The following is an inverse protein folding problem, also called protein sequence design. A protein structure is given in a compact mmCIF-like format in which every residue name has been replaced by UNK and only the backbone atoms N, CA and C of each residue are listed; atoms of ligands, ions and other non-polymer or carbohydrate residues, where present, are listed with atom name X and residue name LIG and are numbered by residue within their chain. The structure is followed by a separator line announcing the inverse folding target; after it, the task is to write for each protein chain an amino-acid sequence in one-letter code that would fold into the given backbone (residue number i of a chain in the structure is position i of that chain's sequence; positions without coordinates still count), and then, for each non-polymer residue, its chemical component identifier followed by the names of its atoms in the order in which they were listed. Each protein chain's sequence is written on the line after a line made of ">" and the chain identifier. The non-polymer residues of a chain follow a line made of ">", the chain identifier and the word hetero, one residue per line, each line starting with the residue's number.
data_IF_811220676399
#
_entry.id   IF_811220676399
#
_cell.length_a   1.000
_cell.length_b   1.000
_cell.length_c   1.000
_cell.angle_alpha   90.00
_cell.angle_beta   90.00
_cell.angle_gamma   90.00
#
_symmetry.space_group_name_H-M   'P 1'
#
loop_
_entity.id
_entity.type
_entity.pdbx_description
1 polymer ?
#
# COMPACT_ATOMS: atom_id res chain seq x y z
N UNK A 1 -0.87 2.69 -6.42
CA UNK A 1 -0.60 3.40 -5.47
C UNK A 1 -1.65 3.64 -4.94
N UNK A 2 -2.02 2.84 -3.79
CA UNK A 2 -3.32 2.62 -3.83
C UNK A 2 -3.85 3.63 -2.61
N UNK A 3 -3.87 4.09 -2.13
CA UNK A 3 -4.19 5.00 -1.23
C UNK A 3 -4.07 6.54 -1.16
N UNK A 4 -3.13 7.61 -1.61
CA UNK A 4 -3.07 9.01 -1.65
C UNK A 4 -4.45 9.74 -0.84
N UNK A 5 -4.23 10.26 0.18
CA UNK A 5 -5.14 11.18 0.52
C UNK A 5 -4.57 12.67 0.74
N UNK A 6 -5.23 14.01 0.50
CA UNK A 6 -4.47 15.12 1.29
C UNK A 6 -5.44 16.05 2.25
N UNK A 7 -4.74 16.24 3.42
CA UNK A 7 -5.65 16.70 4.70
C UNK A 7 -4.81 18.69 4.24
N UNK A 8 -6.22 19.38 4.53
CA UNK A 8 -6.09 20.62 4.30
C UNK A 8 -6.04 21.38 5.95
N UNK A 9 -5.04 21.84 6.91
CA UNK A 9 -4.86 22.81 7.53
C UNK A 9 -5.02 23.97 7.29
N UNK A 10 -5.62 24.71 8.02
CA UNK A 10 -5.80 26.41 7.44
C UNK A 10 -6.91 27.20 8.87
N UNK A 11 -6.06 28.23 9.43
CA UNK A 11 -6.87 28.95 10.73
C UNK A 11 -7.93 29.64 10.03
N UNK A 12 -8.43 29.91 8.76
CA UNK A 12 -9.48 30.10 8.08
C UNK A 12 -10.09 29.82 7.01
N UNK A 13 -11.81 29.63 6.28
CA UNK A 13 -11.64 29.28 5.45
C UNK A 13 -11.05 30.08 3.92
N UNK A 14 -10.78 28.93 3.35
CA UNK A 14 -10.11 29.19 2.19
C UNK A 14 -10.68 28.37 0.91
N UNK A 15 -10.12 28.76 -0.04
CA UNK A 15 -10.38 28.02 -1.66
C UNK A 15 -8.63 28.28 -1.92
N UNK A 16 -8.88 26.47 -2.54
CA UNK A 16 -7.98 26.25 -3.65
C UNK A 16 -8.29 25.11 -4.76
N UNK A 17 -7.32 25.42 -5.37
CA UNK A 17 -7.27 24.75 -6.57
C UNK A 17 -5.92 23.91 -6.46
N UNK A 18 -5.90 22.30 -6.44
CA UNK A 18 -5.22 21.00 -6.47
C UNK A 18 -5.31 20.43 -7.86
N UNK A 19 -4.02 20.22 -8.09
CA UNK A 19 -3.54 19.84 -9.21
C UNK A 19 -2.41 18.48 -8.84
N UNK A 20 -2.51 17.04 -9.32
CA UNK A 20 -1.72 16.06 -9.13
C UNK A 20 -1.58 15.49 -11.06
N UNK A 21 -0.08 15.48 -11.21
CA UNK A 21 0.64 14.75 -12.26
C UNK A 21 0.39 13.12 -11.87
N UNK A 22 0.47 11.95 -12.12
CA UNK A 22 0.73 10.86 -12.08
C UNK A 22 1.64 10.31 -12.91
N UNK A 23 2.88 10.77 -13.19
CA UNK A 23 3.70 10.13 -14.41
C UNK A 23 3.85 8.33 -14.33
N UNK A 24 4.16 7.87 -15.42
CA UNK A 24 3.81 6.53 -15.01
C UNK A 24 2.73 5.54 -15.11
N UNK A 25 1.44 6.62 -14.58
CA UNK A 25 0.48 6.31 -14.10
C UNK A 25 -0.70 6.54 -14.35
N UNK A 26 -1.72 6.09 -14.31
CA UNK A 26 -3.00 6.46 -14.31
C UNK A 26 -4.21 6.52 -13.17
N UNK A 27 -4.54 7.54 -12.92
CA UNK A 27 -5.68 7.68 -11.98
C UNK A 27 -6.81 7.17 -12.00
N UNK A 28 -7.43 5.90 -10.89
CA UNK A 28 -8.50 5.65 -11.48
C UNK A 28 -9.41 5.64 -10.98
N UNK A 29 -9.48 6.08 -9.45
CA UNK A 29 -10.97 6.36 -8.87
C UNK A 29 -10.11 7.74 -7.82
N UNK A 30 -11.20 8.39 -7.25
CA UNK A 30 -10.88 9.53 -6.65
C UNK A 30 -12.44 10.02 -6.25
N UNK A 31 -11.81 10.96 -5.22
CA UNK A 31 -13.20 11.24 -4.58
C UNK A 31 -12.73 13.05 -3.71
N UNK A 32 -13.29 14.10 -3.57
CA UNK A 32 -14.91 13.91 -4.31
C UNK A 32 -14.52 14.02 -5.93
N UNK A 33 -15.91 14.62 -6.52
CA UNK A 33 -15.78 14.90 -8.32
C UNK A 33 -14.38 15.46 -8.68
N UNK A 34 -13.60 15.33 -9.66
CA UNK A 34 -12.73 15.67 -10.61
C UNK A 34 -12.51 15.91 -11.81
N UNK A 35 -11.82 16.50 -12.47
CA UNK A 35 -11.35 16.56 -13.99
C UNK A 35 -10.45 15.67 -13.99
N UNK A 36 -10.48 14.55 -14.93
CA UNK A 36 -8.92 13.89 -14.80
C UNK A 36 -8.79 13.41 -16.59
N UNK A 37 -7.51 13.77 -16.63
CA UNK A 37 -6.87 13.30 -17.74
C UNK A 37 -6.26 12.44 -17.87
N UNK A 38 -5.71 11.45 -19.16
CA UNK A 38 -7.34 11.37 -19.85
C UNK A 38 -8.25 10.58 -18.66
N UNK A 39 -9.78 10.88 -19.30
CA UNK A 39 -10.73 10.18 -18.22
C UNK A 39 -10.82 8.54 -18.86
N UNK A 40 -10.44 8.18 -19.62
CA UNK A 40 -10.10 6.46 -19.93
C UNK A 40 -8.62 5.66 -20.01
N UNK A 41 -8.38 5.07 -19.30
CA UNK A 41 -7.13 3.95 -19.82
C UNK A 41 -7.32 3.02 -19.86
N UNK A 42 -6.68 1.98 -20.46
CA UNK A 42 -6.40 0.95 -20.85
C UNK A 42 -5.28 0.38 -20.47
N UNK A 43 -4.68 -0.76 -20.29
CA UNK A 43 -3.52 -1.89 -20.12
C UNK A 43 -2.95 -1.17 -21.14
N UNK A 44 -2.79 -0.77 -21.99
CA UNK A 44 -1.67 -0.53 -23.42
C UNK A 44 -1.18 0.92 -23.21
N UNK A 45 -2.21 1.57 -22.45
CA UNK A 45 -1.80 2.97 -22.06
C UNK A 45 -0.82 3.01 -20.83
N UNK A 46 -0.73 2.20 -19.77
CA UNK A 46 -0.19 2.40 -19.08
C UNK A 46 1.65 1.22 -19.53
N UNK A 47 1.93 0.86 -20.52
CA UNK A 47 2.66 0.64 -21.18
C UNK A 47 3.55 1.50 -21.96
N UNK A 48 2.82 2.70 -22.36
CA UNK A 48 3.40 3.48 -23.14
C UNK A 48 4.58 4.39 -22.41
N UNK A 49 5.59 4.66 -22.65
CA UNK A 49 6.85 4.79 -22.20
C UNK A 49 6.47 6.55 -22.02
N UNK A 50 6.33 7.10 -20.52
CA UNK A 50 5.66 8.50 -20.70
C UNK A 50 4.33 8.57 -20.65
N UNK A 51 3.50 7.35 -20.47
CA UNK A 51 2.16 7.99 -19.69
C UNK A 51 2.01 8.70 -18.61
N UNK A 52 0.98 9.58 -18.89
CA UNK A 52 0.88 10.96 -17.38
C UNK A 52 -0.26 10.83 -17.68
N UNK A 53 -0.89 10.60 -16.47
CA UNK A 53 -2.35 11.40 -15.87
C UNK A 53 -2.20 12.39 -14.87
N UNK A 54 -3.53 13.34 -15.00
CA UNK A 54 -3.35 14.60 -14.36
C UNK A 54 -4.67 13.98 -13.18
N UNK A 55 -4.82 14.43 -12.57
CA UNK A 55 -6.29 15.05 -12.07
C UNK A 55 -5.90 16.77 -11.00
N UNK A 56 -7.33 16.58 -11.39
CA UNK A 56 -7.51 18.76 -10.89
C UNK A 56 -9.22 18.74 -9.92
N UNK A 57 -8.69 19.06 -9.20
CA UNK A 57 -10.20 19.80 -8.32
C UNK A 57 -10.07 21.30 -8.02
N UNK A 58 -10.74 21.50 -8.70
CA UNK A 58 -10.75 23.67 -8.62
C UNK A 58 -11.78 23.80 -7.78
N UNK A 59 -11.82 24.99 -7.53
CA UNK A 59 -12.52 25.92 -6.30
C UNK A 59 -12.93 24.86 -5.02
N UNK A 60 -12.09 24.34 -4.47
CA UNK A 60 -12.38 23.50 -2.96
C UNK A 60 -12.01 23.97 -1.81
N UNK A 61 -13.48 24.28 -1.33
CA UNK A 61 -13.70 25.19 -0.23
C UNK A 61 -12.90 24.55 1.06
N UNK A 62 -11.93 24.80 1.56
CA UNK A 62 -11.62 24.26 3.16
C UNK A 62 -11.89 25.19 4.12
N UNK A 63 -13.01 24.36 4.71
CA UNK A 63 -13.63 24.72 6.22
C UNK A 63 -13.15 24.43 7.39
N UNK A 64 -12.26 25.13 8.35
CA UNK A 64 -11.91 25.01 9.72
C UNK A 64 -13.10 25.02 10.33
N UNK A 65 -13.11 23.76 11.17
CA UNK A 65 -14.28 23.53 12.15
C UNK A 65 -15.68 23.58 11.81
N UNK A 66 -15.97 23.34 10.99
CA UNK A 66 -17.12 22.92 10.25
C UNK A 66 -17.84 21.48 10.55
N UNK A 67 -19.09 21.59 10.41
CA UNK A 67 -20.05 20.62 10.83
C UNK A 67 -19.74 19.71 9.48
N UNK A 68 -19.43 18.07 10.39
CA UNK A 68 -18.69 17.03 9.20
C UNK A 68 -20.10 15.99 8.92
N UNK A 69 -20.29 16.16 7.90
CA UNK A 69 -21.58 14.99 7.27
C UNK A 69 -21.23 14.33 6.41
N UNK A 70 -20.25 13.55 6.60
CA UNK A 70 -19.32 12.96 5.44
C UNK A 70 -19.92 11.63 4.83
N UNK A 71 -20.03 11.13 3.25
CA UNK A 71 -20.89 10.35 3.48
C UNK A 71 -20.44 9.22 3.81
N UNK A 72 -21.28 8.28 4.01
CA UNK A 72 -21.06 6.19 5.00
C UNK A 72 -21.83 5.57 3.73
N UNK A 73 -21.13 4.50 2.95
CA UNK A 73 -22.25 3.77 2.37
C UNK A 73 -22.68 2.62 3.37
N UNK A 74 -23.29 2.07 2.49
CA UNK A 74 -23.68 0.64 3.57
C UNK A 74 -22.84 -0.31 3.54
N UNK A 75 -22.24 -0.53 4.65
CA UNK A 75 -21.48 -1.51 5.49
C UNK A 75 -20.52 -0.54 5.96
N UNK A 76 -19.93 -1.48 6.75
CA UNK A 76 -18.53 -1.35 7.71
C UNK A 76 -17.00 -1.08 6.72
N UNK A 77 -16.52 0.13 6.82
CA UNK A 77 -15.22 0.17 5.96
C UNK A 77 -14.22 0.85 6.78
N UNK A 78 -13.17 0.36 7.33
CA UNK A 78 -12.32 0.92 7.38
C UNK A 78 -11.31 2.08 7.21
N UNK A 79 -11.50 2.55 5.68
CA UNK A 79 -11.51 3.28 5.22
C UNK A 79 -11.70 4.60 5.84
N UNK A 80 -13.12 4.88 6.34
CA UNK A 80 -13.35 6.08 7.34
C UNK A 80 -12.41 6.48 8.45
N UNK A 81 -11.40 5.29 8.76
CA UNK A 81 -10.12 5.85 10.14
C UNK A 81 -10.04 7.44 8.93
N UNK A 82 -9.12 6.89 8.51
CA UNK A 82 -8.31 8.30 7.25
C UNK A 82 -9.59 9.55 7.82
N UNK A 83 -10.83 9.87 8.31
CA UNK A 83 -11.47 10.97 8.92
C UNK A 83 -11.32 11.07 10.02
N UNK A 84 -10.33 10.51 10.89
CA UNK A 84 -10.03 10.99 12.33
C UNK A 84 -8.78 11.56 12.68
N UNK A 85 -8.52 12.65 11.88
CA UNK A 85 -7.79 13.68 12.12
C UNK A 85 -8.22 14.97 12.65
N UNK A 86 -7.01 15.89 12.18
CA UNK A 86 -7.56 17.72 12.86
C UNK A 86 -7.94 18.36 11.55
N UNK A 87 -7.75 17.68 10.53
CA UNK A 87 -8.03 18.41 9.15
C UNK A 87 -9.22 19.46 9.22
N UNK A 88 -9.19 20.69 8.47
CA UNK A 88 -10.17 21.06 7.82
C UNK A 88 -11.11 20.02 6.92
N UNK A 89 -12.21 20.05 6.97
CA UNK A 89 -13.10 19.52 5.91
C UNK A 89 -12.72 20.29 4.79
N UNK A 90 -13.12 19.61 3.53
CA UNK A 90 -12.87 20.56 2.50
C UNK A 90 -14.89 20.17 1.35
N UNK A 91 -14.83 20.65 0.46
CA UNK A 91 -16.37 20.86 0.32
C UNK A 91 -16.12 20.89 -1.58
N UNK A 92 -16.46 20.41 -2.10
CA UNK A 92 -16.52 20.90 -3.79
C UNK A 92 -18.24 20.57 -4.37
N UNK A 93 -18.53 22.00 -4.57
CA UNK A 93 -20.11 21.85 -4.93
C UNK A 93 -20.99 21.07 -3.75
N UNK A 94 -21.72 19.96 -3.78
CA UNK A 94 -22.30 19.18 -2.77
C UNK A 94 -22.08 18.31 -1.91
N UNK A 95 -20.62 17.61 -2.42
CA UNK A 95 -19.75 16.57 -2.05
C UNK A 95 -18.56 17.17 -1.14
N UNK A 96 -18.51 16.90 0.05
CA UNK A 96 -18.29 17.25 1.47
C UNK A 96 -17.13 15.58 2.11
N UNK A 97 -16.06 16.25 2.10
CA UNK A 97 -15.03 14.86 2.84
C UNK A 97 -13.80 15.81 3.75
N UNK A 98 -13.46 14.76 4.24
CA UNK A 98 -12.19 15.22 4.93
C UNK A 98 -11.12 15.55 4.65
N UNK A 99 -10.95 14.54 3.50
CA UNK A 99 -9.72 15.37 2.41
C UNK A 99 -9.57 15.07 1.14
N UNK A 100 -9.06 15.19 0.05
CA UNK A 100 -9.17 14.85 -1.27
C UNK A 100 -9.07 13.66 -1.25
N UNK A 101 -8.94 12.42 -1.71
CA UNK A 101 -8.49 11.17 -1.91
C UNK A 101 -8.23 11.04 -3.69
N UNK A 102 -7.51 10.16 -4.24
CA UNK A 102 -6.89 9.87 -5.18
C UNK A 102 -6.11 8.13 -5.42
N UNK A 103 -6.41 7.55 -6.00
CA UNK A 103 -5.84 6.11 -6.07
C UNK A 103 -5.58 5.87 -8.16
N UNK A 104 -4.48 5.23 -8.15
CA UNK A 104 -3.96 4.29 -9.82
C UNK A 104 -3.50 3.36 -9.68
N UNK A 105 -2.72 2.72 -10.66
CA UNK A 105 -2.05 2.14 -10.99
C UNK A 105 -0.63 2.99 -11.64
N UNK A 106 0.31 2.66 -11.69
CA UNK A 106 1.68 2.72 -12.40
C UNK A 106 2.51 1.35 -12.67
N UNK A 107 3.14 1.89 -13.98
CA UNK A 107 3.78 0.90 -14.80
C UNK A 107 5.56 1.44 -14.53
N UNK A 108 5.98 2.54 -13.15
CA UNK A 108 7.28 3.06 -13.06
C UNK A 108 7.98 1.31 -12.36
N UNK A 109 8.96 1.44 -12.30
CA UNK A 109 10.04 0.52 -11.25
C UNK A 109 9.74 1.30 -9.98
N UNK A 110 10.12 0.15 -9.03
CA UNK A 110 10.08 0.43 -7.28
C UNK A 110 11.14 1.33 -7.11
N UNK A 111 11.19 2.26 -6.55
CA UNK A 111 12.81 2.80 -5.68
C UNK A 111 13.74 1.60 -5.33
N UNK A 112 13.06 0.48 -5.03
CA UNK A 112 13.90 -0.45 -3.89
C UNK A 112 13.76 -1.92 -4.57
N UNK A 113 14.52 -2.93 -4.97
CA UNK A 113 14.17 -4.05 -5.22
C UNK A 113 14.62 -5.02 -4.08
N UNK A 114 13.63 -6.17 -3.23
CA UNK A 114 14.33 -7.57 -2.41
C UNK A 114 14.82 -8.28 -3.21
N UNK A 115 15.40 -9.22 -2.68
CA UNK A 115 15.46 -10.64 -3.27
C UNK A 115 15.73 -11.05 -1.30
N UNK A 116 15.07 -12.61 -1.18
CA UNK A 116 15.23 -12.96 -0.25
C UNK A 116 16.06 -14.28 -0.57
N UNK A 117 17.10 -14.76 0.23
CA UNK A 117 18.18 -15.30 0.08
C UNK A 117 17.74 -17.02 0.44
N UNK A 118 18.59 -18.06 0.40
CA UNK A 118 18.08 -19.27 0.43
C UNK A 118 18.05 -19.48 1.93
N UNK A 119 19.19 -18.86 2.63
CA UNK A 119 18.74 -18.94 4.47
C UNK A 119 17.59 -17.90 4.67
N UNK A 120 16.78 -17.45 3.73
CA UNK A 120 15.87 -16.52 4.39
C UNK A 120 16.20 -14.85 4.55
N UNK A 121 17.54 -14.75 4.61
CA UNK A 121 18.23 -13.18 4.48
C UNK A 121 16.87 -12.43 3.55
N UNK A 122 16.98 -11.30 3.83
CA UNK A 122 16.37 -10.09 2.52
C UNK A 122 17.43 -9.61 2.62
N UNK A 123 17.75 -9.21 1.55
CA UNK A 123 18.58 -8.47 0.90
C UNK A 123 17.86 -7.01 0.26
N UNK A 124 17.79 -5.65 0.08
CA UNK A 124 17.25 -4.90 0.08
C UNK A 124 18.14 -4.14 -0.61
N UNK A 125 18.34 -3.54 -1.99
CA UNK A 125 18.92 -2.78 -2.87
C UNK A 125 18.06 -1.71 -3.58
N UNK A 126 18.54 -0.80 -3.79
CA UNK A 126 18.34 0.48 -4.51
C UNK A 126 18.56 1.07 -5.87
N UNK A 127 17.57 1.42 -6.02
CA UNK A 127 18.10 1.88 -7.28
C UNK A 127 18.41 3.51 -7.46
N UNK A 128 19.13 3.33 -8.09
CA UNK A 128 20.07 5.24 -8.25
C UNK A 128 20.87 5.82 -7.65
N UNK A 129 21.34 4.94 -6.36
CA UNK A 129 22.51 5.13 -5.72
C UNK A 129 21.87 6.49 -4.46
N UNK A 130 20.52 6.28 -4.29
CA UNK A 130 20.15 7.26 -3.42
C UNK A 130 19.66 6.49 -2.00
N UNK A 131 19.54 6.82 -1.03
CA UNK A 131 19.08 6.20 0.32
C UNK A 131 17.85 5.96 -0.15
N UNK A 132 17.23 5.16 0.93
CA UNK A 132 15.89 4.79 1.09
C UNK A 132 15.21 5.46 2.39
N UNK A 133 16.18 5.43 3.12
CA UNK A 133 15.19 6.13 4.10
C UNK A 133 14.80 4.77 5.35
N UNK A 134 13.89 4.92 6.22
CA UNK A 134 13.60 3.90 7.23
C UNK A 134 12.95 2.59 6.07
N UNK A 135 13.13 1.41 6.31
CA UNK A 135 12.51 -0.11 6.53
C UNK A 135 11.94 -0.50 7.45
N UNK A 136 10.75 -1.17 7.04
CA UNK A 136 10.71 -2.56 8.35
C UNK A 136 9.89 -3.74 7.51
N UNK A 137 11.26 -4.64 7.65
CA UNK A 137 10.32 -6.44 7.70
C UNK A 137 9.37 -6.42 8.95
N UNK A 138 8.47 -7.14 8.02
CA UNK A 138 7.46 -7.78 9.09
C UNK A 138 7.02 -9.09 8.82
N UNK A 139 6.75 -9.65 9.54
CA UNK A 139 6.07 -11.06 9.18
C UNK A 139 5.41 -11.06 10.30
N UNK A 140 3.89 -11.46 9.59
CA UNK A 140 2.57 -12.48 10.43
C UNK A 140 2.56 -13.90 9.93
N UNK A 141 2.78 -15.05 11.46
CA UNK A 141 2.91 -16.05 10.54
C UNK A 141 1.95 -16.46 11.53
N UNK A 142 0.52 -16.89 11.74
CA UNK A 142 -0.51 -17.85 12.03
C UNK A 142 -0.95 -16.97 13.35
N UNK A 143 -0.93 -15.58 13.12
CA UNK A 143 -0.77 -14.29 14.23
C UNK A 143 -0.25 -13.89 14.98
N UNK A 144 1.00 -14.67 15.24
CA UNK A 144 2.44 -14.47 15.70
C UNK A 144 3.00 -13.05 14.91
N UNK A 145 3.06 -11.94 15.36
CA UNK A 145 3.95 -10.82 14.03
C UNK A 145 5.73 -10.57 15.04
N UNK A 146 6.14 -10.15 14.09
CA UNK A 146 7.29 -10.05 14.49
C UNK A 146 7.55 -8.66 13.33
N UNK A 147 8.80 -7.83 13.67
CA UNK A 147 9.28 -6.95 12.74
C UNK A 147 10.61 -6.51 13.16
N UNK A 148 11.24 -6.11 12.12
CA UNK A 148 12.81 -5.19 12.36
C UNK A 148 12.70 -3.99 11.40
N UNK A 149 13.19 -2.75 12.04
CA UNK A 149 13.65 -1.58 11.86
C UNK A 149 14.70 -1.49 11.69
N UNK A 150 15.10 -1.29 9.93
CA UNK A 150 16.50 -0.19 9.34
C UNK A 150 16.41 1.20 9.34
N UNK A 151 17.24 1.83 9.10
CA UNK A 151 17.60 2.93 8.63
C UNK A 151 18.47 2.22 6.86
N UNK A 152 17.76 2.75 6.01
CA UNK A 152 18.79 1.99 4.67
C UNK A 152 19.45 3.48 3.86
N UNK A 153 20.57 3.49 4.31
CA UNK A 153 21.11 4.83 4.29
C UNK A 153 22.35 4.52 3.27
N UNK A 154 23.10 3.39 2.94
CA UNK A 154 23.76 2.51 1.63
C UNK A 154 22.69 1.79 0.44
N UNK A 155 23.48 1.45 -0.56
CA UNK A 155 22.62 1.00 -1.72
C UNK A 155 22.31 -0.37 -1.46
N UNK A 156 22.88 -0.95 -0.28
CA UNK A 156 22.37 -2.65 -0.05
C UNK A 156 21.81 -2.24 1.47
N UNK A 157 20.99 -3.20 1.89
CA UNK A 157 20.40 -3.02 3.32
C UNK A 157 19.96 -4.37 3.80
N UNK A 158 20.80 -5.26 4.79
CA UNK A 158 20.09 -6.75 5.20
C UNK A 158 19.32 -6.60 6.34
N UNK A 159 18.44 -7.98 6.00
CA UNK A 159 17.52 -7.98 7.73
C UNK A 159 17.72 -9.55 7.16
N UNK A 160 18.29 -10.01 8.83
CA UNK A 160 18.35 -11.16 9.37
C UNK A 160 16.64 -12.12 9.68
N UNK A 161 16.78 -13.31 9.19
CA UNK A 161 15.20 -13.60 9.13
C UNK A 161 14.69 -13.69 10.75
N UNK A 162 13.40 -12.99 10.20
CA UNK A 162 12.77 -12.65 11.90
C UNK A 162 12.58 -14.02 12.66
N UNK A 163 12.75 -13.68 14.11
CA UNK A 163 12.14 -14.67 15.05
C UNK A 163 10.68 -14.69 14.94
N UNK A 164 10.23 -16.10 14.84
CA UNK A 164 8.62 -16.30 15.77
C UNK A 164 8.51 -15.82 16.63
N UNK A 165 9.25 -15.62 17.68
CA UNK A 165 8.95 -15.72 19.10
C UNK A 165 9.41 -14.07 19.67
N UNK A 166 9.39 -13.06 18.54
CA UNK A 166 9.89 -11.86 19.16
C UNK A 166 9.02 -11.25 19.34
N UNK A 167 8.70 -10.43 21.28
CA UNK A 167 7.79 -10.08 21.67
C UNK A 167 8.34 -8.38 21.75
N UNK A 168 8.28 -8.28 20.11
CA UNK A 168 8.93 -6.63 19.54
C UNK A 168 7.61 -5.93 20.11
N UNK A 169 6.51 -5.89 20.02
CA UNK A 169 5.38 -6.02 20.04
C UNK A 169 4.78 -5.53 18.63
N UNK A 170 3.45 -4.91 18.99
CA UNK A 170 2.78 -4.27 18.05
C UNK A 170 3.42 -3.63 16.94
N UNK A 171 3.79 -3.63 15.22
CA UNK A 171 4.40 -3.05 14.62
C UNK A 171 3.93 -2.21 14.07
N UNK A 172 2.59 -1.91 14.33
CA UNK A 172 1.68 -0.53 14.23
C UNK A 172 2.51 0.52 14.87
N UNK A 173 2.77 0.31 16.31
CA UNK A 173 3.45 1.77 17.15
C UNK A 173 4.73 2.23 16.36
N UNK A 174 5.40 1.37 15.90
CA UNK A 174 6.85 1.63 15.05
C UNK A 174 7.02 2.32 14.03
N UNK A 175 5.45 2.01 13.04
CA UNK A 175 5.14 2.36 12.14
C UNK A 175 4.74 3.59 12.22
N UNK A 176 3.66 4.10 13.25
CA UNK A 176 3.10 4.97 13.25
C UNK A 176 4.05 6.34 14.08
N UNK A 177 5.18 5.35 14.67
CA UNK A 177 6.07 6.60 15.22
C UNK A 177 7.47 6.93 13.92
N UNK A 178 7.16 6.51 13.08
CA UNK A 178 8.21 6.13 11.76
C UNK A 178 7.15 6.97 10.83
N UNK A 179 5.82 7.21 10.64
CA UNK A 179 5.41 8.25 9.99
C UNK A 179 5.06 9.46 10.52
N UNK A 180 5.41 9.66 11.55
CA UNK A 180 5.36 10.80 12.62
C UNK A 180 6.91 11.88 12.42
N UNK A 181 7.93 10.32 12.43
CA UNK A 181 8.98 11.31 12.23
C UNK A 181 9.51 12.00 10.49
N UNK A 182 8.80 11.52 9.97
CA UNK A 182 9.07 11.76 8.96
C UNK A 182 7.59 12.89 8.26
N UNK A 183 7.34 13.75 9.66
CA UNK A 183 6.21 15.00 8.90
C UNK A 183 4.68 14.51 9.16
N UNK A 184 4.13 13.61 9.35
CA UNK A 184 3.20 13.37 9.32
C UNK A 184 2.72 13.54 11.41
N UNK A 185 0.87 14.57 10.87
CA UNK A 185 0.54 14.80 12.23
C UNK A 185 0.12 13.85 12.72
N UNK A 186 0.17 13.11 14.39
CA UNK A 186 -0.03 12.05 15.06
C UNK A 186 -1.13 11.60 15.08
N UNK A 187 -2.03 11.84 14.89
CA UNK A 187 -3.50 11.45 14.26
C UNK A 187 -3.52 11.24 12.98
N UNK A 188 -2.81 12.23 11.66
CA UNK A 188 -2.46 11.36 10.75
C UNK A 188 -2.29 10.24 10.88
N UNK A 189 -0.70 10.44 10.97
CA UNK A 189 -0.03 8.68 11.40
C UNK A 189 -0.86 7.69 11.80
N UNK A 190 -1.77 7.62 12.70
CA UNK A 190 -2.79 6.87 13.52
C UNK A 190 -3.83 6.69 12.56
N UNK A 191 -4.22 7.60 11.69
CA UNK A 191 -5.85 7.52 10.63
C UNK A 191 -5.16 6.36 9.54
N UNK A 192 -4.01 6.90 9.43
CA UNK A 192 -3.70 6.15 8.15
C UNK A 192 -2.81 4.11 8.53
N UNK A 193 -2.70 4.28 9.88
CA UNK A 193 -1.97 2.56 10.25
C UNK A 193 -3.82 2.15 10.35
N UNK A 194 -4.60 2.90 11.04
CA UNK A 194 -5.82 2.17 10.86
C UNK A 194 -6.45 1.81 9.99
N UNK A 195 -6.72 2.66 8.86
CA UNK A 195 -6.69 2.44 7.48
C UNK A 195 -5.92 1.31 7.44
N UNK A 196 -5.16 0.80 7.53
CA UNK A 196 -4.40 -0.03 6.55
C UNK A 196 -4.74 -1.71 7.21
N UNK A 197 -4.93 -1.40 9.07
CA UNK A 197 -4.55 -2.76 9.64
C UNK A 197 -5.06 -3.95 9.46
N UNK A 198 -6.11 -3.84 8.65
CA UNK A 198 -6.86 -5.41 8.38
C UNK A 198 -6.32 -6.25 7.01
N UNK A 199 -5.72 -5.22 6.00
CA UNK A 199 -5.10 -5.71 4.75
C UNK A 199 -3.66 -5.64 4.88
N UNK A 200 -3.02 -4.78 5.63
CA UNK A 200 -1.75 -4.80 5.22
C UNK A 200 -0.56 -5.55 6.53
N UNK A 201 -1.58 -6.09 7.71
CA UNK A 201 -1.06 -6.68 8.76
C UNK A 201 -1.13 -8.67 8.97
N UNK A 202 -1.64 -8.52 7.69
CA UNK A 202 -2.82 -10.15 7.35
C UNK A 202 -1.66 -10.93 7.25
N UNK A 203 -1.84 -12.05 6.69
CA UNK A 203 -0.36 -13.52 7.17
C UNK A 203 0.88 -13.20 6.06
N UNK A 204 1.87 -13.42 6.36
CA UNK A 204 2.81 -13.75 5.62
C UNK A 204 3.66 -12.18 5.74
N UNK A 205 4.92 -12.70 4.93
CA UNK A 205 6.40 -11.52 5.30
C UNK A 205 6.30 -10.37 4.23
N UNK A 206 7.04 -9.05 4.35
CA UNK A 206 6.85 -7.84 3.68
C UNK A 206 7.49 -6.78 4.21
N UNK A 207 8.06 -6.26 2.81
CA UNK A 207 8.73 -4.59 3.40
C UNK A 207 7.91 -3.28 3.45
N UNK A 208 7.61 -2.47 4.46
CA UNK A 208 7.10 -1.19 4.30
C UNK A 208 8.05 -0.55 4.47
N UNK A 209 8.29 0.44 3.60
CA UNK A 209 9.26 1.45 3.20
C UNK A 209 8.80 3.06 3.25
N UNK A 210 9.07 3.90 3.54
CA UNK A 210 8.86 5.66 3.15
C UNK A 210 9.70 5.54 1.78
N UNK A 211 8.98 6.27 0.60
CA UNK A 211 9.47 6.58 -0.14
C UNK A 211 10.08 8.20 0.01
N UNK A 212 11.22 8.14 -0.97
CA UNK A 212 12.10 9.40 -0.77
C UNK A 212 11.54 10.80 -1.38
N UNK A 213 11.42 11.41 -1.00
CA UNK A 213 10.78 12.76 -1.38
C UNK A 213 11.17 13.39 -3.02
N UNK A 214 12.47 13.09 -3.33
CA UNK A 214 13.32 13.22 -5.07
C UNK A 214 11.85 12.14 -5.76
N UNK A 215 12.02 10.80 -4.94
CA UNK A 215 10.71 9.57 -6.11
C UNK A 215 9.75 10.32 -5.79
N UNK A 216 8.95 11.23 -5.18
CA UNK A 216 7.75 11.31 -4.95
C UNK A 216 7.43 12.28 -6.27
N UNK A 217 8.34 13.27 -5.90
CA UNK A 217 8.37 15.12 -6.89
C UNK A 217 8.66 14.41 -8.03
N UNK A 218 9.19 13.42 -8.49
CA UNK A 218 9.47 13.14 -9.95
C UNK A 218 8.38 12.38 -10.78
N UNK A 219 7.85 11.16 -9.32
CA UNK A 219 6.60 10.63 -10.05
C UNK A 219 5.44 11.14 -10.02
N UNK A 220 5.21 11.98 -9.05
CA UNK A 220 3.46 12.73 -8.45
C UNK A 220 3.53 14.21 -8.22
N UNK A 221 3.96 14.92 -8.97
CA UNK A 221 3.66 15.77 -8.99
C UNK A 221 2.80 16.58 -8.39
N UNK A 222 2.65 17.66 -7.28
CA UNK A 222 1.16 18.36 -7.00
C UNK A 222 1.86 19.58 -6.86
N UNK A 223 0.80 20.32 -7.08
CA UNK A 223 0.41 22.06 -7.16
C UNK A 223 -0.72 21.94 -6.60
N UNK A 224 -0.40 23.17 -5.78
CA UNK A 224 -1.62 24.17 -4.91
C UNK A 224 -1.56 25.32 -4.82
N UNK A 225 -3.15 25.89 -5.24
CA UNK A 225 -2.92 27.12 -5.24
C UNK A 225 -4.34 27.79 -4.64
N UNK A 226 -3.87 28.79 -3.86
CA UNK A 226 -3.09 29.82 -4.14
C UNK A 226 -1.64 28.76 -2.93
N UNK A 227 -0.43 28.90 -3.02
CA UNK A 227 0.40 28.01 -2.72
C UNK A 227 0.68 28.23 -0.97
N UNK A 228 0.13 26.73 -0.32
CA UNK A 228 0.39 26.72 1.16
C UNK A 228 1.69 27.01 1.43
N UNK A 229 1.99 27.34 2.75
CA UNK A 229 2.70 27.97 3.47
C UNK A 229 4.03 26.26 3.88
N UNK A 230 3.29 25.39 4.07
CA UNK A 230 4.21 24.11 3.70
C UNK A 230 2.82 22.92 3.13
N UNK A 231 4.16 22.13 2.65
CA UNK A 231 3.45 21.04 2.14
C UNK A 231 4.27 19.72 2.68
N UNK A 232 3.66 18.52 3.43
CA UNK A 232 4.38 17.55 3.47
C UNK A 232 3.77 16.34 2.90
N UNK A 233 4.90 15.38 2.64
CA UNK A 233 4.40 14.28 1.78
C UNK A 233 5.13 13.15 2.21
N UNK A 234 4.37 12.54 2.71
CA UNK A 234 4.72 10.94 3.31
C UNK A 234 3.95 9.58 2.51
N UNK A 235 4.81 9.31 1.36
CA UNK A 235 4.35 7.83 1.06
C UNK A 235 5.10 6.58 1.89
N UNK A 236 4.07 5.94 1.72
CA UNK A 236 4.93 3.89 2.16
C UNK A 236 4.68 3.11 0.91
N UNK A 237 5.49 2.45 0.36
CA UNK A 237 5.71 1.23 -0.02
C UNK A 237 5.79 0.11 0.49
N UNK A 238 4.55 -0.51 -0.06
CA UNK A 238 4.38 -1.89 0.63
C UNK A 238 5.21 -3.24 -0.91
N UNK A 239 5.86 -4.24 -0.58
CA UNK A 239 6.07 -5.28 -1.34
C UNK A 239 6.05 -6.87 0.08
N UNK A 240 5.39 -7.37 -1.19
CA UNK A 240 4.85 -8.59 -0.51
C UNK A 240 6.33 -9.33 -0.43
N UNK A 241 7.24 -10.27 0.26
CA UNK A 241 8.18 -11.34 0.04
C UNK A 241 7.44 -12.74 0.07
N UNK A 242 7.99 -13.66 -0.38
CA UNK A 242 7.81 -14.78 -0.56
C UNK A 242 9.23 -15.66 0.02
N UNK A 243 9.28 -16.22 1.08
CA UNK A 243 10.57 -16.54 2.13
C UNK A 243 10.79 -18.17 2.14
N UNK A 244 11.71 -18.28 1.83
CA UNK A 244 11.90 -19.71 2.27
C UNK A 244 10.76 -20.85 3.15
N UNK A 245 10.77 -19.92 4.22
CA UNK A 245 9.98 -20.91 5.06
C UNK A 245 8.19 -20.62 4.93
N UNK A 246 7.37 -19.67 4.02
CA UNK A 246 6.44 -19.51 3.73
C UNK A 246 6.16 -20.64 2.46
N UNK A 247 7.03 -20.78 1.26
CA UNK A 247 7.23 -21.71 0.55
C UNK A 247 6.68 -23.04 1.04
N UNK A 248 8.00 -23.60 1.77
CA UNK A 248 8.02 -25.14 2.52
C UNK A 248 6.41 -24.91 2.94
N UNK A 249 5.72 -24.30 4.00
CA UNK A 249 4.71 -24.10 4.65
C UNK A 249 3.52 -24.14 3.44
N UNK A 250 3.57 -23.53 2.69
CA UNK A 250 2.63 -23.43 1.43
C UNK A 250 2.66 -24.94 0.66
N UNK A 251 3.69 -25.16 0.12
CA UNK A 251 3.91 -26.12 -0.56
C UNK A 251 3.52 -27.86 0.17
N UNK A 252 3.61 -27.72 1.91
CA UNK A 252 3.50 -28.99 2.64
C UNK A 252 1.86 -28.85 2.43
N UNK A 253 1.26 -27.77 2.83
CA UNK A 253 -0.02 -27.59 2.98
C UNK A 253 -1.12 -27.80 0.95
N UNK A 254 -0.86 -27.51 0.21
CA UNK A 254 -0.59 -27.96 -1.16
C UNK A 254 -0.82 -29.68 -1.29
N UNK A 255 0.26 -30.61 -0.74
CA UNK A 255 0.53 -31.69 -0.86
C UNK A 255 -0.36 -32.40 0.02
N UNK A 256 -0.68 -32.01 1.06
CA UNK A 256 -1.33 -31.98 2.13
C UNK A 256 -2.84 -31.93 2.18
N UNK A 257 -3.50 -30.94 1.11
CA UNK A 257 -4.46 -30.88 0.88
C UNK A 257 -5.04 -29.99 2.11
N UNK A 258 -4.26 -29.35 3.17
CA UNK A 258 -4.65 -28.45 4.36
C UNK A 258 -5.22 -26.85 3.57
N UNK A 259 -7.17 -26.84 3.59
CA UNK A 259 -7.22 -26.17 2.83
C UNK A 259 -7.68 -24.98 4.01
N UNK A 260 -6.84 -25.27 5.20
CA UNK A 260 -7.21 -24.57 6.12
C UNK A 260 -5.77 -23.48 6.79
N UNK A 261 -5.27 -23.75 6.39
CA UNK A 261 -3.77 -23.13 6.29
C UNK A 261 -3.81 -22.69 5.05
N UNK A 262 -3.93 -23.24 3.56
CA UNK A 262 -3.47 -21.94 2.34
C UNK A 262 -4.86 -21.08 2.43
N UNK A 263 -5.62 -20.68 3.09
CA UNK A 263 -6.84 -20.47 3.04
C UNK A 263 -6.14 -18.78 4.20
N UNK A 264 -5.63 -18.79 4.60
CA UNK A 264 -4.44 -18.05 5.08
C UNK A 264 -4.16 -17.05 4.76
N UNK A 265 -3.38 -17.74 3.72
CA UNK A 265 -2.54 -16.87 2.92
C UNK A 265 -3.89 -15.92 1.66
N UNK A 266 -4.55 -15.83 1.94
CA UNK A 266 -6.19 -15.43 0.59
C UNK A 266 -5.62 -15.22 -0.49
N UNK A 267 -5.42 -13.89 -0.79
CA UNK A 267 -5.25 -13.28 -2.29
C UNK A 267 -3.44 -13.36 -2.32
N UNK A 268 -2.74 -13.47 -1.52
CA UNK A 268 -1.07 -13.93 -2.56
C UNK A 268 -0.86 -15.56 -2.25
N UNK A 269 -1.81 -16.57 -2.11
CA UNK A 269 -1.57 -17.87 -2.49
C UNK A 269 -1.48 -18.09 -3.79
N UNK A 270 -1.85 -17.33 -4.69
CA UNK A 270 -2.10 -17.36 -6.27
C UNK A 270 -0.66 -17.10 -6.52
N UNK A 271 0.15 -16.06 -6.13
CA UNK A 271 1.60 -15.13 -6.27
C UNK A 271 2.58 -16.60 -6.20
N UNK A 272 2.17 -16.94 -4.77
CA UNK A 272 3.16 -17.64 -3.95
C UNK A 272 3.58 -19.26 -4.98
N UNK A 273 2.09 -19.89 -5.22
CA UNK A 273 1.99 -21.09 -6.34
C UNK A 273 2.71 -20.83 -7.51
N UNK A 274 2.31 -19.76 -8.13
CA UNK A 274 3.20 -19.47 -8.99
C UNK A 274 4.53 -19.48 -9.09
N UNK A 275 5.25 -19.06 -7.87
CA UNK A 275 6.45 -18.65 -7.54
C UNK A 275 7.04 -20.64 -6.98
N UNK A 276 6.18 -21.17 -6.60
CA UNK A 276 7.10 -22.68 -6.21
C UNK A 276 6.50 -23.20 -8.04
N UNK A 277 5.63 -22.94 -8.32
CA UNK A 277 6.08 -23.47 -10.32
C UNK A 277 7.32 -23.33 -10.22
N UNK A 278 7.46 -22.01 -10.82
CA UNK A 278 8.71 -21.34 -11.36
C UNK A 278 9.94 -21.85 -10.97
N UNK A 279 10.20 -22.35 -9.64
CA UNK A 279 11.29 -23.14 -8.67
C UNK A 279 11.40 -23.84 -8.56
N UNK A 280 10.34 -24.96 -8.80
CA UNK A 280 10.26 -26.37 -8.80
C UNK A 280 10.92 -27.55 -9.80
N UNK A 281 11.32 -28.31 -9.79
CA UNK A 281 11.57 -29.34 -10.31
C UNK A 281 10.58 -29.97 -11.01
N UNK A 282 10.71 -30.82 -12.60
CA UNK A 282 9.72 -30.89 -13.18
C UNK A 282 8.61 -32.00 -12.73
N UNK A 283 8.89 -33.07 -11.72
CA UNK A 283 8.07 -33.74 -11.00
C UNK A 283 7.20 -33.35 -9.94
N UNK A 284 7.79 -32.37 -9.29
CA UNK A 284 6.90 -31.67 -8.31
C UNK A 284 6.08 -30.16 -8.98
N UNK A 285 6.23 -30.20 -10.17
CA UNK A 285 5.30 -28.90 -10.68
C UNK A 285 4.05 -29.43 -10.99
N UNK A 286 4.54 -30.74 -12.09
CA UNK A 286 2.93 -31.47 -12.37
C UNK A 286 1.98 -31.88 -11.05
N UNK A 287 2.49 -32.39 -9.99
CA UNK A 287 1.77 -32.61 -8.84
C UNK A 287 1.10 -31.10 -7.92
N UNK A 288 2.11 -30.43 -8.30
CA UNK A 288 1.38 -28.93 -8.01
C UNK A 288 0.54 -28.42 -8.66
N UNK A 289 0.54 -28.17 -9.47
CA UNK A 289 -0.12 -27.94 -10.84
C UNK A 289 -1.33 -28.59 -10.96
N UNK A 290 -2.03 -29.87 -10.67
CA UNK A 290 -2.64 -30.87 -10.56
C UNK A 290 -3.32 -29.98 -9.65
N UNK A 291 -2.65 -30.00 -8.31
CA UNK A 291 -3.31 -29.46 -6.67
C UNK A 291 -4.22 -28.16 -6.93
N UNK A 292 -3.31 -27.53 -7.04
CA UNK A 292 -3.79 -25.74 -7.52
C UNK A 292 -5.00 -25.66 -8.34
N UNK A 293 -4.45 -26.35 -9.68
CA UNK A 293 -5.92 -26.47 -10.32
C UNK A 293 -7.39 -26.73 -9.76
N UNK A 294 -7.03 -27.40 -9.16
CA UNK A 294 -8.57 -28.39 -8.05
C UNK A 294 -8.69 -27.08 -6.92
N UNK A 295 -7.87 -26.91 -6.29
CA UNK A 295 -7.93 -25.81 -5.12
C UNK A 295 -8.64 -24.83 -5.59
N UNK A 296 -7.93 -23.75 -6.86
CA UNK A 296 -8.65 -22.29 -7.34
C UNK A 296 -10.30 -23.02 -8.11
N UNK A 297 -10.78 -24.19 -8.73
CA UNK A 297 -11.82 -24.45 -8.60
C UNK A 297 -12.67 -24.55 -7.71
N UNK A 298 -11.93 -25.31 -6.67
CA UNK A 298 -13.51 -25.14 -5.82
C UNK A 298 -13.57 -23.87 -4.86
N UNK A 299 -12.51 -23.38 -5.04
CA UNK A 299 -12.37 -21.58 -4.70
C UNK A 299 -13.63 -21.02 -5.13
N UNK A 300 -13.63 -21.36 -6.70
CA UNK A 300 -14.62 -20.34 -7.68
C UNK A 300 -15.86 -21.24 -7.68
N UNK A 301 -16.01 -22.42 -7.05
CA UNK A 301 -17.16 -23.21 -7.01
C UNK A 301 -18.57 -22.89 -5.97
N UNK A 302 -17.61 -22.03 -4.85
CA UNK A 302 -18.15 -21.80 -3.13
C UNK A 302 -19.18 -20.59 -4.09
N UNK A 303 -20.19 -20.53 -4.23
CA UNK A 303 -21.42 -19.41 -3.64
C UNK A 303 -21.00 -18.34 -3.01
N UNK A 304 -20.32 -17.30 -4.07
CA UNK A 304 -20.46 -15.64 -3.01
C UNK A 304 -22.03 -15.64 -2.30
N UNK A 305 -22.29 -16.32 -1.70
CA UNK A 305 -23.44 -15.10 -0.75
C UNK A 305 -23.11 -14.37 -0.76
N UNK A 306 -23.48 -13.12 -1.24
CA UNK A 306 -23.20 -11.58 -1.11
C UNK A 306 -24.64 -11.69 -0.34
N UNK A 307 -24.03 -11.70 1.62
CA UNK A 307 -25.04 -10.64 2.24
C UNK A 307 -24.91 -9.20 2.77
#
# INVERSE_FOLDING_TARGET
>A
METPVVYFYSAQETTVNVKVQFRQGAVTEWFPNAVVTPAQVNALSLRSRGFTSTIEWADVKVSPGAATAFPVERGSSHYYKARETDAAPVRLGPQQEKFLFYRGVGGFQPPIAATVTADGTVVVTHAGGEPVGDVILFENRGGTTSYQVRHASTDRTTFDPLPLDDESGPPLRGLEALLVSHGLYPREARAMVETWRDSWFEEGTRLLYLVHPKAIAALVPLEISPVPAHIERVFVGRMELVTPATKEEVEAAIIGNDRAALAKYGRFLQPIGKRLLEEGGPADRLRLEERLRSLYASWAASPSTCR
#
